data_IF_934492554225
#
_entry.id   IF_934492554225
#
_cell.length_a   1.000
_cell.length_b   1.000
_cell.length_c   1.000
_cell.angle_alpha   90.00
_cell.angle_beta   90.00
_cell.angle_gamma   90.00
#
_symmetry.space_group_name_H-M   'P 1'
#
loop_
_entity.id
_entity.type
_entity.pdbx_description
1 polymer ?
#
# COMPACT_ATOMS: atom_id res chain seq x y z
N UNK A 1 16.71 -25.07 10.28
CA UNK A 1 17.16 -24.04 11.42
C UNK A 1 17.01 -24.44 13.06
N UNK A 2 15.75 -24.71 12.87
CA UNK A 2 14.94 -24.92 14.66
C UNK A 2 16.01 -26.15 15.27
N UNK A 3 16.31 -27.43 14.71
CA UNK A 3 16.92 -28.43 14.87
C UNK A 3 18.21 -28.23 15.79
N UNK A 4 19.16 -26.92 14.97
CA UNK A 4 20.41 -26.84 15.63
C UNK A 4 20.54 -25.85 17.32
N UNK A 5 19.18 -25.16 17.30
CA UNK A 5 19.18 -23.85 18.06
C UNK A 5 18.58 -24.32 19.54
N UNK A 6 18.87 -24.03 20.44
CA UNK A 6 18.74 -24.58 21.82
C UNK A 6 17.33 -24.22 22.16
N UNK A 7 16.48 -23.44 23.06
CA UNK A 7 15.34 -23.03 23.48
C UNK A 7 15.15 -21.88 22.51
N UNK A 8 14.46 -22.05 21.49
CA UNK A 8 13.85 -21.10 20.66
C UNK A 8 12.38 -20.11 20.82
N UNK A 9 12.31 -18.94 21.02
CA UNK A 9 10.96 -18.64 21.56
C UNK A 9 10.83 -17.42 20.09
N UNK A 10 9.46 -17.13 19.85
CA UNK A 10 8.67 -17.31 18.88
C UNK A 10 7.73 -15.87 18.91
N UNK A 11 8.02 -15.24 18.81
CA UNK A 11 6.27 -14.33 18.76
C UNK A 11 6.02 -13.65 17.53
N UNK A 12 4.33 -13.91 17.83
CA UNK A 12 3.62 -13.36 16.22
C UNK A 12 2.85 -12.18 16.85
N UNK A 13 2.96 -11.06 16.54
CA UNK A 13 1.93 -10.07 16.53
C UNK A 13 0.78 -9.90 15.37
N UNK A 14 -0.65 -9.95 15.60
CA UNK A 14 -1.63 -10.04 15.04
C UNK A 14 -1.87 -10.78 14.07
N UNK A 15 -1.89 -12.21 14.68
CA UNK A 15 -2.59 -13.07 13.27
C UNK A 15 -3.52 -12.65 12.64
N UNK A 16 -4.29 -12.16 12.87
CA UNK A 16 -5.74 -11.67 11.93
C UNK A 16 -5.23 -10.75 10.83
N UNK A 17 -4.25 -9.93 10.95
CA UNK A 17 -3.37 -9.54 9.95
C UNK A 17 -2.96 -10.22 8.82
N UNK A 18 -2.91 -11.38 8.86
CA UNK A 18 -2.00 -12.27 7.98
C UNK A 18 -3.25 -12.23 7.27
N UNK A 19 -2.83 -12.38 5.40
CA UNK A 19 -3.25 -12.73 4.58
C UNK A 19 -3.57 -13.97 4.22
N UNK A 20 -2.31 -15.49 4.25
CA UNK A 20 -1.93 -16.49 3.94
C UNK A 20 -2.50 -17.07 5.36
N UNK A 21 -3.63 -16.82 5.61
CA UNK A 21 -4.25 -17.74 6.99
C UNK A 21 -4.53 -19.50 7.47
N UNK A 22 -4.01 -20.08 6.46
CA UNK A 22 -4.32 -21.20 6.03
C UNK A 22 -2.73 -22.29 6.16
N UNK A 23 -1.81 -21.20 5.41
CA UNK A 23 -0.56 -21.38 5.35
C UNK A 23 -0.06 -21.19 6.72
N UNK A 24 -0.50 -19.83 7.63
CA UNK A 24 0.15 -19.82 9.03
C UNK A 24 -0.43 -20.67 9.55
N UNK A 25 -1.43 -21.17 9.94
CA UNK A 25 -2.32 -22.49 10.77
C UNK A 25 -1.54 -23.64 10.24
N UNK A 26 -1.53 -23.80 9.19
CA UNK A 26 -0.74 -25.37 9.02
C UNK A 26 0.88 -25.63 9.46
N UNK A 27 1.31 -23.96 9.72
CA UNK A 27 2.60 -24.13 10.18
C UNK A 27 3.01 -23.46 11.75
N UNK A 28 1.80 -23.32 12.03
CA UNK A 28 1.56 -23.05 13.72
C UNK A 28 1.59 -24.73 14.17
N UNK A 29 0.89 -25.52 13.46
CA UNK A 29 0.38 -27.15 13.68
C UNK A 29 1.69 -27.65 14.34
N UNK A 30 2.82 -27.76 12.77
CA UNK A 30 3.97 -28.20 12.84
C UNK A 30 4.80 -27.65 13.95
N UNK A 31 4.75 -26.42 14.21
CA UNK A 31 5.88 -25.80 15.70
C UNK A 31 5.26 -26.46 16.86
N UNK A 32 4.36 -26.55 16.91
CA UNK A 32 3.76 -27.49 18.44
C UNK A 32 3.97 -28.45 18.94
N UNK A 33 4.62 -29.52 17.61
CA UNK A 33 5.48 -30.52 17.76
C UNK A 33 7.12 -30.20 17.89
N UNK A 34 7.77 -29.77 17.94
CA UNK A 34 9.01 -28.98 18.21
C UNK A 34 9.26 -28.40 19.51
N UNK A 35 10.67 -28.43 19.70
CA UNK A 35 11.37 -27.22 21.00
C UNK A 35 11.21 -25.76 20.97
N UNK A 36 9.94 -25.30 20.57
CA UNK A 36 10.00 -23.74 20.49
C UNK A 36 8.87 -23.42 21.61
N UNK A 37 8.84 -22.20 21.82
CA UNK A 37 8.03 -21.30 22.88
C UNK A 37 7.34 -20.51 22.02
N UNK A 38 5.98 -20.41 21.88
CA UNK A 38 5.38 -19.97 21.42
C UNK A 38 4.49 -18.92 21.94
N UNK A 39 4.86 -17.22 21.42
CA UNK A 39 3.44 -16.30 22.31
C UNK A 39 2.87 -15.94 20.85
N UNK A 40 1.67 -15.58 20.90
CA UNK A 40 1.06 -15.56 19.67
C UNK A 40 -0.21 -14.28 20.16
N UNK A 41 -0.57 -13.09 19.22
CA UNK A 41 -1.70 -12.25 19.82
C UNK A 41 -2.63 -12.27 18.47
N UNK A 42 -3.86 -12.04 18.49
CA UNK A 42 -4.84 -11.38 17.78
C UNK A 42 -6.05 -11.22 18.12
N UNK A 43 -7.08 -11.15 17.45
CA UNK A 43 -8.15 -11.36 17.45
C UNK A 43 -8.82 -12.33 17.79
N UNK A 44 -9.82 -12.91 18.55
CA UNK A 44 -10.91 -14.21 18.89
C UNK A 44 -11.54 -14.27 17.15
N UNK A 45 -11.33 -14.77 16.37
CA UNK A 45 -12.46 -15.20 15.26
C UNK A 45 -11.83 -16.60 15.26
N UNK A 46 -12.60 -16.44 14.47
CA UNK A 46 -13.60 -18.43 14.41
C UNK A 46 -13.06 -19.14 13.96
N UNK A 47 -12.16 -18.97 12.83
CA UNK A 47 -11.14 -20.01 12.90
C UNK A 47 -9.68 -20.24 13.26
N UNK A 48 -9.39 -18.98 14.40
CA UNK A 48 -8.58 -19.12 15.36
C UNK A 48 -8.63 -19.80 16.57
N UNK A 49 -9.62 -18.93 16.73
CA UNK A 49 -10.41 -19.84 17.91
C UNK A 49 -10.78 -21.67 17.96
N UNK A 50 -11.08 -21.74 17.06
CA UNK A 50 -11.04 -23.59 16.62
C UNK A 50 -10.36 -23.82 16.26
N UNK A 51 -8.72 -23.69 15.67
CA UNK A 51 -7.72 -24.37 15.33
C UNK A 51 -6.97 -24.01 16.45
N UNK A 52 -6.28 -22.90 17.22
CA UNK A 52 -5.67 -22.77 17.75
C UNK A 52 -5.58 -23.52 19.38
N UNK A 53 -6.50 -24.07 20.03
CA UNK A 53 -6.68 -24.38 21.17
C UNK A 53 -6.25 -25.77 21.46
N UNK A 54 -6.57 -26.47 19.56
CA UNK A 54 -6.50 -28.19 19.78
C UNK A 54 -4.94 -28.65 19.70
N UNK A 55 -3.86 -27.62 19.01
CA UNK A 55 -2.54 -27.88 19.66
C UNK A 55 -2.00 -27.87 20.74
N UNK A 56 -2.42 -26.74 20.87
CA UNK A 56 -1.85 -25.62 21.77
C UNK A 56 -2.10 -25.99 23.25
N UNK A 57 -3.48 -26.53 23.27
CA UNK A 57 -4.15 -26.79 24.56
C UNK A 57 -5.06 -25.33 25.50
N UNK A 58 -6.24 -25.72 25.18
CA UNK A 58 -7.02 -24.32 25.99
C UNK A 58 -6.69 -23.29 27.15
N UNK A 59 -5.79 -24.15 28.34
CA UNK A 59 -5.52 -22.83 29.20
C UNK A 59 -4.10 -22.38 28.60
N UNK A 60 -3.44 -22.33 27.80
CA UNK A 60 -2.75 -21.40 27.07
C UNK A 60 -2.88 -20.30 25.88
N UNK A 61 -4.63 -20.63 26.26
CA UNK A 61 -5.43 -19.54 25.23
C UNK A 61 -5.91 -18.40 26.31
N UNK A 62 -5.57 -17.24 26.33
CA UNK A 62 -5.82 -16.55 27.20
C UNK A 62 -6.95 -15.00 26.56
N UNK A 63 -8.15 -15.19 26.77
CA UNK A 63 -8.63 -14.36 26.15
C UNK A 63 -8.64 -12.94 27.23
N UNK A 64 -8.60 -12.02 26.94
CA UNK A 64 -8.33 -10.28 27.36
C UNK A 64 -10.01 -10.11 27.88
N UNK A 65 -10.35 -9.91 29.28
CA UNK A 65 -11.07 -9.14 29.43
C UNK A 65 -11.54 -7.72 29.24
N UNK A 66 -12.32 -7.68 28.75
CA UNK A 66 -12.86 -5.77 28.32
C UNK A 66 -12.79 -4.87 29.45
N UNK A 67 -13.25 -5.70 30.77
CA UNK A 67 -13.62 -4.78 31.72
C UNK A 67 -12.22 -4.50 32.52
N UNK A 68 -11.37 -5.85 32.76
CA UNK A 68 -9.93 -5.51 32.87
C UNK A 68 -9.09 -4.50 32.39
N UNK A 69 -9.35 -4.53 31.19
CA UNK A 69 -8.66 -4.16 29.96
C UNK A 69 -8.92 -2.10 30.08
N UNK A 70 -10.21 -1.94 30.14
CA UNK A 70 -11.18 -0.69 30.47
C UNK A 70 -10.25 0.11 32.13
N UNK A 71 -9.74 -0.76 33.12
CA UNK A 71 -9.08 -0.60 33.74
C UNK A 71 -7.60 -0.06 33.73
N UNK A 72 -6.84 -0.74 33.17
CA UNK A 72 -5.50 -0.25 31.62
C UNK A 72 -5.89 1.21 31.13
N UNK A 73 -7.32 1.02 30.54
CA UNK A 73 -7.50 2.40 29.84
C UNK A 73 -7.24 3.57 30.28
N UNK A 74 -8.24 3.52 31.88
CA UNK A 74 -8.37 4.44 33.08
C UNK A 74 -6.95 4.80 32.61
N UNK A 75 -5.93 4.08 33.54
CA UNK A 75 -4.92 4.41 33.93
C UNK A 75 -3.42 4.91 33.25
N UNK A 76 -4.12 4.66 31.53
CA UNK A 76 -3.58 5.51 30.59
C UNK A 76 -3.89 6.93 30.27
N UNK A 77 -4.94 6.89 30.30
CA UNK A 77 -5.66 8.13 29.96
C UNK A 77 -5.23 9.15 31.16
N UNK A 78 -4.85 8.53 32.53
CA UNK A 78 -4.75 9.40 33.31
C UNK A 78 -3.35 9.87 33.53
N UNK A 79 -2.49 8.65 33.44
CA UNK A 79 -1.16 8.69 32.74
C UNK A 79 -0.68 9.68 31.77
N UNK A 80 -1.67 9.79 30.59
CA UNK A 80 -1.38 11.07 29.76
C UNK A 80 -1.80 12.40 29.93
N UNK A 81 -2.80 12.70 30.53
CA UNK A 81 -3.45 14.13 30.66
C UNK A 81 -2.34 14.39 32.17
N UNK A 82 -1.79 13.97 32.56
CA UNK A 82 -0.47 14.46 34.00
C UNK A 82 0.78 14.36 33.06
N UNK A 83 0.96 13.43 31.88
CA UNK A 83 2.77 13.64 31.71
C UNK A 83 2.71 14.47 30.73
N UNK A 84 1.60 14.18 29.42
CA UNK A 84 1.81 15.10 28.37
C UNK A 84 2.10 16.64 27.84
N UNK A 85 2.74 17.04 27.38
CA UNK A 85 2.84 18.49 27.37
C UNK A 85 1.58 19.15 26.95
N UNK A 86 0.87 18.94 25.49
CA UNK A 86 -0.17 19.15 25.24
C UNK A 86 -1.37 19.59 26.47
N UNK A 87 -1.48 18.38 27.06
CA UNK A 87 -2.54 18.38 28.30
C UNK A 87 -2.07 19.38 29.90
N UNK A 88 -0.72 19.39 30.40
CA UNK A 88 -0.02 19.66 31.05
C UNK A 88 0.49 21.43 30.84
N UNK A 89 0.88 21.75 29.25
CA UNK A 89 0.92 22.95 29.40
C UNK A 89 -0.36 23.96 29.41
N UNK A 90 -1.53 23.20 29.18
CA UNK A 90 -2.88 23.96 29.19
C UNK A 90 -4.00 24.11 30.60
N UNK A 91 -3.28 23.71 31.74
CA UNK A 91 -3.67 24.32 32.77
C UNK A 91 -5.08 23.97 33.29
N UNK A 92 -5.42 22.54 32.85
CA UNK A 92 -6.78 22.33 32.80
C UNK A 92 -7.55 22.28 33.91
N UNK A 93 -8.80 22.63 33.75
CA UNK A 93 -9.85 22.86 35.84
C UNK A 93 -9.87 21.59 35.95
N UNK A 94 -9.47 20.95 37.38
CA UNK A 94 -9.76 19.79 37.79
C UNK A 94 -11.51 19.31 36.78
N UNK A 95 -12.47 19.63 37.16
CA UNK A 95 -13.73 19.54 36.56
C UNK A 95 -13.48 18.91 34.80
N UNK A 96 -12.70 19.36 34.00
CA UNK A 96 -12.38 19.05 32.99
C UNK A 96 -11.88 17.92 33.15
N UNK A 97 -10.61 17.98 33.70
CA UNK A 97 -9.86 16.51 33.40
C UNK A 97 -10.76 15.28 34.01
N UNK A 98 -11.85 15.42 35.60
CA UNK A 98 -12.36 14.22 35.57
C UNK A 98 -13.71 13.72 34.65
N UNK A 99 -14.32 14.69 33.78
CA UNK A 99 -15.07 14.77 32.95
C UNK A 99 -13.92 13.68 31.72
N UNK A 100 -13.06 14.17 31.63
CA UNK A 100 -11.80 13.45 30.12
C UNK A 100 -11.54 11.86 30.68
N UNK A 101 -11.56 11.78 31.96
CA UNK A 101 -11.33 10.98 32.87
C UNK A 101 -12.17 9.67 32.45
N UNK A 102 -13.57 10.14 32.90
CA UNK A 102 -14.71 9.15 33.00
C UNK A 102 -14.98 9.16 31.47
N UNK A 103 -15.45 9.79 30.62
CA UNK A 103 -16.24 9.74 29.29
C UNK A 103 -14.89 9.18 28.44
N UNK A 104 -13.80 9.31 28.13
CA UNK A 104 -12.65 8.69 27.57
C UNK A 104 -12.21 6.97 28.29
N UNK A 105 -11.82 7.24 29.69
CA UNK A 105 -11.66 5.82 30.21
C UNK A 105 -12.86 4.75 30.42
N UNK A 106 -13.78 5.33 30.66
CA UNK A 106 -14.89 4.30 30.15
C UNK A 106 -15.50 4.04 28.99
N UNK A 107 -15.64 5.06 28.26
CA UNK A 107 -16.00 4.91 27.03
C UNK A 107 -15.37 4.30 26.06
N UNK A 108 -14.21 3.64 25.87
CA UNK A 108 -13.50 3.58 24.90
C UNK A 108 -13.69 1.85 24.79
N UNK A 109 -14.46 1.31 25.22
CA UNK A 109 -14.99 -0.29 25.31
C UNK A 109 -13.63 -1.30 25.06
N UNK A 110 -12.57 -1.26 25.76
CA UNK A 110 -11.79 -2.19 25.93
C UNK A 110 -10.60 -2.02 24.51
N UNK A 111 -10.55 -0.38 24.21
CA UNK A 111 -9.64 -0.09 22.91
C UNK A 111 -9.10 0.85 23.30
N UNK A 112 -8.23 0.31 22.90
CA UNK A 112 -6.72 1.48 23.97
C UNK A 112 -6.56 2.69 22.25
N UNK A 113 -6.73 2.47 20.89
CA UNK A 113 -7.13 2.86 19.98
C UNK A 113 -7.55 3.92 19.66
N UNK A 114 -9.19 3.91 20.81
CA UNK A 114 -10.25 4.89 20.38
C UNK A 114 -9.69 5.83 21.51
N UNK A 115 -9.41 5.47 22.76
CA UNK A 115 -8.92 6.41 24.02
C UNK A 115 -7.69 7.35 23.14
N UNK A 116 -6.90 6.45 22.62
CA UNK A 116 -5.42 7.39 21.92
C UNK A 116 -5.84 8.25 21.19
N UNK A 117 -6.92 8.22 19.63
CA UNK A 117 -7.77 9.16 19.05
C UNK A 117 -8.46 10.28 19.68
N UNK A 118 -8.93 9.97 20.85
CA UNK A 118 -9.78 10.79 21.64
C UNK A 118 -8.96 12.00 22.57
N UNK A 119 -8.00 11.70 22.79
CA UNK A 119 -7.12 12.51 23.37
C UNK A 119 -6.16 13.30 22.38
N UNK A 120 -5.64 12.90 21.52
CA UNK A 120 -5.21 13.29 20.11
C UNK A 120 -6.16 14.49 19.92
N UNK A 121 -7.42 14.07 19.61
CA UNK A 121 -8.53 14.68 18.92
C UNK A 121 -8.42 16.38 20.18
N UNK A 122 -8.42 16.11 21.74
CA UNK A 122 -8.71 16.78 22.94
C UNK A 122 -7.21 17.68 22.91
N UNK A 123 -6.37 17.27 22.96
CA UNK A 123 -5.17 17.39 22.33
C UNK A 123 -4.94 19.29 21.71
N UNK A 124 -5.57 18.85 20.58
CA UNK A 124 -5.65 20.27 19.54
C UNK A 124 -6.21 21.09 20.07
N UNK A 125 -7.64 20.65 21.00
CA UNK A 125 -8.54 21.75 20.86
C UNK A 125 -7.44 23.13 21.55
N UNK A 126 -7.82 24.71 21.13
CA UNK A 126 -7.06 25.65 21.46
C UNK A 126 -8.02 26.33 23.11
N UNK A 127 -8.70 26.09 23.47
CA UNK A 127 -9.44 26.72 24.21
C UNK A 127 -10.70 25.64 25.37
N UNK A 128 -10.59 25.96 26.29
CA UNK A 128 -11.22 24.96 27.24
C UNK A 128 -13.01 24.84 26.69
N UNK A 129 -13.18 25.78 26.55
CA UNK A 129 -14.82 25.80 25.58
C UNK A 129 -14.79 24.78 24.40
N UNK A 130 -13.82 24.73 23.71
CA UNK A 130 -14.05 23.81 23.06
C UNK A 130 -13.25 22.54 23.28
N UNK A 131 -12.68 22.25 24.46
CA UNK A 131 -12.43 20.81 25.03
C UNK A 131 -13.76 20.27 25.34
N UNK A 132 -14.96 21.31 26.01
CA UNK A 132 -16.01 20.84 26.57
C UNK A 132 -17.34 20.95 25.80
N UNK A 133 -17.10 21.01 24.09
CA UNK A 133 -18.16 21.16 23.08
C UNK A 133 -17.34 20.13 22.55
N UNK A 134 -16.31 19.15 22.35
CA UNK A 134 -16.23 18.07 21.83
C UNK A 134 -16.22 16.91 22.90
N UNK A 135 -16.09 17.30 23.85
CA UNK A 135 -16.75 16.09 25.16
C UNK A 135 -18.03 15.77 25.26
N UNK A 136 -19.01 16.86 25.36
CA UNK A 136 -20.18 16.26 24.60
C UNK A 136 -20.64 16.29 23.32
N UNK A 137 -19.58 16.31 22.70
CA UNK A 137 -20.12 15.23 21.11
C UNK A 137 -19.15 14.45 20.83
N UNK A 138 -18.66 13.66 21.55
CA UNK A 138 -17.54 12.15 21.76
C UNK A 138 -17.83 11.09 20.77
N UNK A 139 -17.55 10.87 19.80
CA UNK A 139 -17.70 9.80 19.05
C UNK A 139 -18.23 7.88 19.87
N UNK A 140 -19.22 8.20 19.66
CA UNK A 140 -19.19 6.31 20.33
C UNK A 140 -18.78 5.15 20.22
N UNK A 141 -17.99 5.25 19.17
CA UNK A 141 -17.33 4.24 18.93
C UNK A 141 -16.21 4.33 17.88
N UNK A 142 -14.82 3.66 17.51
CA UNK A 142 -13.79 4.12 16.29
C UNK A 142 -14.30 3.99 15.33
N UNK A 143 -14.96 3.47 14.45
CA UNK A 143 -15.32 4.15 13.21
C UNK A 143 -15.86 5.22 12.99
N UNK A 144 -16.74 5.48 14.00
CA UNK A 144 -17.19 7.17 14.03
C UNK A 144 -16.06 8.21 14.30
N UNK A 145 -15.19 8.15 14.92
CA UNK A 145 -13.98 8.14 15.45
C UNK A 145 -13.23 8.72 14.25
N UNK A 146 -13.27 7.73 13.24
CA UNK A 146 -11.97 7.77 11.89
C UNK A 146 -13.50 8.32 10.88
N UNK A 147 -14.50 8.27 11.00
CA UNK A 147 -15.31 9.23 9.72
C UNK A 147 -15.00 10.77 10.24
N UNK A 148 -15.33 11.20 11.76
CA UNK A 148 -15.10 12.37 11.89
C UNK A 148 -13.91 13.09 11.39
N UNK A 149 -12.53 11.98 11.99
CA UNK A 149 -11.11 12.59 11.00
C UNK A 149 -10.79 12.75 9.86
N UNK A 150 -11.64 12.12 9.04
CA UNK A 150 -11.85 12.00 7.19
C UNK A 150 -12.56 13.31 7.44
N UNK A 151 -13.92 13.47 7.41
CA UNK A 151 -14.31 14.82 7.30
C UNK A 151 -13.78 16.50 7.79
N UNK A 152 -13.18 16.06 8.64
CA UNK A 152 -12.21 17.33 9.57
C UNK A 152 -11.17 17.64 8.53
N UNK A 153 -10.71 16.84 7.51
CA UNK A 153 -9.67 17.24 6.43
C UNK A 153 -10.00 18.19 5.97
N UNK A 154 -9.15 19.32 6.23
CA UNK A 154 -9.41 20.90 5.50
C UNK A 154 -9.69 20.18 4.11
N UNK A 155 -10.52 21.41 3.36
CA UNK A 155 -11.05 21.00 1.74
C UNK A 155 -10.09 21.20 0.94
N UNK A 156 -8.65 22.04 1.09
CA UNK A 156 -7.58 21.83 0.56
C UNK A 156 -6.79 21.21 0.46
N UNK A 157 -6.78 19.98 1.49
CA UNK A 157 -5.41 18.39 1.85
C UNK A 157 -6.97 17.53 1.55
N UNK A 158 -7.88 17.59 1.09
CA UNK A 158 -8.78 16.46 1.10
C UNK A 158 -8.86 15.69 0.38
N UNK A 159 -8.32 16.12 -1.23
CA UNK A 159 -8.08 15.30 -2.54
C UNK A 159 -6.94 14.75 -1.95
N UNK A 160 -6.12 15.01 -1.48
CA UNK A 160 -4.28 14.85 -1.74
C UNK A 160 -4.35 13.55 -0.10
N UNK A 161 -5.19 13.85 0.99
CA UNK A 161 -5.23 13.06 2.38
C UNK A 161 -5.68 11.57 1.39
N UNK A 162 -7.13 11.90 0.53
CA UNK A 162 -7.40 10.53 0.46
C UNK A 162 -6.62 9.89 -0.92
N UNK A 163 -6.08 10.97 -1.80
CA UNK A 163 -4.78 9.44 -2.85
C UNK A 163 -3.88 9.28 -1.35
N UNK A 164 -3.34 9.92 -0.44
CA UNK A 164 -2.66 8.87 0.22
C UNK A 164 -2.81 7.82 1.04
N UNK A 165 -4.12 8.00 1.35
CA UNK A 165 -4.88 6.92 2.22
C UNK A 165 -5.41 6.09 0.74
N UNK A 166 -5.16 5.59 -0.22
CA UNK A 166 -5.50 5.02 -1.02
C UNK A 166 -4.25 4.34 -1.17
N UNK A 167 -3.26 4.86 -1.30
CA UNK A 167 -1.83 4.74 -1.68
C UNK A 167 -1.52 3.61 -0.45
N UNK A 168 -1.76 3.80 0.78
CA UNK A 168 -1.46 3.31 2.39
C UNK A 168 -1.94 1.84 1.99
N UNK A 169 -3.62 2.30 2.28
CA UNK A 169 -4.16 0.72 1.87
C UNK A 169 -3.61 -0.41 0.86
N UNK A 170 -3.53 0.27 -0.22
CA UNK A 170 -3.43 -1.12 -1.37
C UNK A 170 -2.02 -1.25 -1.79
N UNK A 171 -0.91 -0.07 -1.19
CA UNK A 171 0.31 -0.69 -1.29
C UNK A 171 0.89 -1.58 -0.88
N UNK A 172 1.88 -1.99 -2.08
CA UNK A 172 2.02 -3.68 -2.41
C UNK A 172 3.90 -3.79 -1.61
N UNK A 173 3.84 -2.41 -1.57
CA UNK A 173 5.30 -2.02 -0.41
C UNK A 173 5.27 -0.70 0.45
N UNK A 174 5.75 -0.47 1.60
CA UNK A 174 5.51 0.21 2.47
C UNK A 174 6.23 1.60 1.81
N UNK A 175 5.08 2.35 1.84
CA UNK A 175 6.02 3.75 1.47
C UNK A 175 6.76 4.57 1.71
N UNK A 176 7.75 4.75 1.08
CA UNK A 176 8.46 5.72 2.15
C UNK A 176 8.29 6.96 1.87
N UNK A 177 8.67 7.94 3.17
CA UNK A 177 8.63 8.92 3.30
C UNK A 177 8.23 9.77 2.36
N UNK A 178 9.56 9.99 1.46
CA UNK A 178 9.77 11.04 0.27
C UNK A 178 8.68 10.53 -0.72
N UNK A 179 8.46 8.82 -1.09
CA UNK A 179 7.70 8.48 -1.93
C UNK A 179 6.50 9.10 -1.99
N UNK A 180 5.93 9.04 -0.38
CA UNK A 180 4.70 10.34 -0.07
C UNK A 180 4.20 11.23 -0.11
N UNK A 181 5.78 11.48 -0.15
CA UNK A 181 5.41 13.24 -0.66
C UNK A 181 5.29 13.51 -2.17
N UNK A 182 5.50 12.95 -2.87
CA UNK A 182 5.50 12.52 -4.60
C UNK A 182 3.99 12.93 -4.76
N UNK A 183 3.51 11.55 -3.72
CA UNK A 183 2.11 11.35 -4.14
C UNK A 183 0.89 12.55 -4.07
N UNK A 184 1.47 13.48 -2.73
CA UNK A 184 0.83 14.62 -2.73
C UNK A 184 1.28 15.71 -3.57
N UNK A 185 2.40 15.45 -4.31
CA UNK A 185 2.58 16.31 -5.09
C UNK A 185 2.15 16.21 -6.68
N UNK A 186 1.28 14.99 -7.00
CA UNK A 186 1.35 14.77 -7.92
C UNK A 186 -0.10 14.93 -8.00
N UNK A 187 -1.07 15.86 -9.00
CA UNK A 187 -2.43 16.39 -8.78
C UNK A 187 -2.89 15.82 -9.97
N UNK A 188 -3.83 14.75 -10.14
CA UNK A 188 -4.56 14.16 -10.41
C UNK A 188 -5.87 14.54 -11.20
N UNK A 189 -7.01 15.08 -10.48
CA UNK A 189 -8.04 15.75 -10.14
C UNK A 189 -8.34 16.73 -11.08
N UNK A 190 -7.54 18.34 -10.88
CA UNK A 190 -8.17 19.70 -10.84
C UNK A 190 -6.62 20.01 -11.91
N UNK A 191 -7.33 21.09 -13.01
CA UNK A 191 -6.18 21.21 -13.71
C UNK A 191 -5.70 22.42 -13.22
N UNK A 192 -3.99 23.01 -13.64
CA UNK A 192 -3.45 21.73 -14.48
C UNK A 192 -2.85 20.27 -13.57
N UNK A 193 -3.37 19.08 -14.65
CA UNK A 193 -2.75 17.95 -14.12
C UNK A 193 -1.54 17.97 -14.71
N UNK A 194 -0.90 17.57 -13.06
CA UNK A 194 0.41 16.94 -13.32
C UNK A 194 1.55 16.88 -12.06
N UNK A 195 2.63 16.27 -11.74
CA UNK A 195 3.42 16.45 -10.97
C UNK A 195 4.27 17.72 -10.48
N UNK A 196 4.35 18.12 -9.77
CA UNK A 196 5.25 19.41 -9.51
C UNK A 196 6.01 19.71 -8.41
N UNK A 197 7.56 19.39 -8.94
CA UNK A 197 7.95 20.03 -7.06
C UNK A 197 8.14 20.93 -6.23
N UNK A 198 7.38 22.38 -6.74
CA UNK A 198 7.10 23.13 -6.10
C UNK A 198 5.54 22.83 -5.00
N UNK A 199 5.06 21.49 -5.30
CA UNK A 199 4.27 21.15 -4.30
C UNK A 199 4.46 20.19 -3.11
N UNK A 200 6.13 19.68 -3.58
CA UNK A 200 6.51 19.18 -2.48
C UNK A 200 6.18 19.61 -0.81
N UNK A 201 6.23 18.98 0.16
CA UNK A 201 6.70 19.78 1.21
C UNK A 201 7.82 20.72 1.70
N UNK A 202 8.00 21.79 2.31
CA UNK A 202 9.12 22.24 3.36
C UNK A 202 9.52 21.27 3.98
N UNK A 203 8.93 20.69 4.70
CA UNK A 203 9.23 19.40 6.01
C UNK A 203 8.05 18.49 5.63
N UNK A 204 9.21 16.60 5.04
CA UNK A 204 8.39 16.04 4.75
C UNK A 204 7.31 15.59 5.58
N UNK A 205 7.51 15.29 7.11
CA UNK A 205 6.63 15.30 8.43
C UNK A 205 5.73 16.05 8.50
N UNK A 206 5.50 16.92 7.72
CA UNK A 206 4.37 17.74 7.58
C UNK A 206 3.20 17.49 6.59
N UNK A 207 3.70 16.00 6.18
CA UNK A 207 2.77 14.79 5.96
C UNK A 207 1.76 13.94 6.72
N UNK A 208 2.14 14.36 7.84
CA UNK A 208 1.21 14.16 8.97
C UNK A 208 -0.30 15.13 9.59
N UNK A 209 -0.29 15.94 8.72
CA UNK A 209 -1.38 17.01 8.90
C UNK A 209 -1.88 16.86 7.93
N UNK A 210 -1.91 16.28 6.67
CA UNK A 210 -3.17 15.60 5.93
C UNK A 210 -4.02 14.55 6.22
N UNK A 211 -3.59 14.03 7.29
CA UNK A 211 -4.35 12.75 7.76
C UNK A 211 -3.80 12.07 9.39
N UNK A 212 -4.28 13.68 9.85
CA UNK A 212 -3.71 13.49 11.38
C UNK A 212 -4.75 12.46 12.54
N UNK A 213 -3.79 11.72 12.68
CA UNK A 213 -4.13 10.79 13.75
C UNK A 213 -4.78 9.30 12.84
N UNK A 214 -4.53 9.34 11.41
CA UNK A 214 -4.61 8.11 10.54
C UNK A 214 -3.52 7.72 10.26
N UNK A 215 -2.60 8.23 10.03
CA UNK A 215 -0.61 7.97 9.81
C UNK A 215 0.42 8.22 10.86
N UNK A 216 0.65 7.01 10.53
CA UNK A 216 2.34 7.22 10.77
C UNK A 216 3.31 7.17 10.76
N UNK A 217 4.84 7.96 10.94
CA UNK A 217 6.24 7.64 10.19
C UNK A 217 7.01 7.00 11.18
N UNK A 218 7.17 5.90 10.64
CA UNK A 218 8.38 4.63 11.29
C UNK A 218 9.30 5.00 10.34
N UNK A 219 10.56 4.47 11.88
CA UNK A 219 11.69 3.93 11.63
C UNK A 219 11.58 2.77 11.25
N UNK A 220 12.42 2.10 10.05
CA UNK A 220 12.43 1.30 9.51
C UNK A 220 14.04 0.92 9.16
N UNK A 221 14.51 -0.21 9.96
CA UNK A 221 15.92 -0.73 10.00
C UNK A 221 16.15 -1.78 9.38
N UNK A 222 16.64 -2.19 7.60
CA UNK A 222 17.01 -2.94 6.97
C UNK A 222 18.28 -3.23 7.06
N UNK A 223 18.42 -4.94 6.37
CA UNK A 223 20.12 -4.83 6.73
C UNK A 223 20.91 -4.29 6.08
N UNK A 224 20.92 -3.18 5.17
CA UNK A 224 21.62 -2.10 4.64
C UNK A 224 21.26 -0.40 4.82
N UNK A 225 20.03 -0.23 5.27
CA UNK A 225 19.65 1.11 5.59
C UNK A 225 18.85 1.99 6.52
N UNK A 226 18.25 2.75 7.45
CA UNK A 226 17.57 3.43 8.05
C UNK A 226 16.76 3.70 7.11
N UNK A 227 15.58 3.83 6.99
CA UNK A 227 14.68 4.43 6.16
C UNK A 227 13.10 4.88 6.97
N UNK A 228 12.61 5.90 6.50
CA UNK A 228 11.16 6.41 7.16
C UNK A 228 10.45 5.92 5.71
N UNK A 229 9.32 5.38 6.93
CA UNK A 229 8.15 4.74 5.87
C UNK A 229 7.02 5.49 6.48
N UNK A 230 5.88 5.78 5.72
CA UNK A 230 4.54 6.11 6.28
C UNK A 230 3.47 5.30 6.36
N UNK A 231 3.40 4.75 7.06
CA UNK A 231 2.07 3.73 7.64
C UNK A 231 0.97 4.13 8.31
N UNK A 232 -0.11 3.39 7.86
CA UNK A 232 -1.23 3.63 8.57
C UNK A 232 -0.83 3.78 10.17
N UNK A 233 -1.73 4.23 10.87
CA UNK A 233 -1.41 4.62 12.24
C UNK A 233 -1.74 3.42 13.17
N UNK A 234 -2.90 2.48 12.76
CA UNK A 234 -3.24 1.44 13.11
C UNK A 234 -4.07 0.60 12.13
N UNK A 235 -4.36 -0.40 11.94
CA UNK A 235 -4.59 -1.59 11.10
C UNK A 235 -5.98 -1.19 11.07
N UNK A 236 -6.64 -1.16 12.08
CA UNK A 236 -8.47 -0.63 12.28
C UNK A 236 -8.31 0.51 11.31
N UNK A 237 -7.25 1.51 11.02
CA UNK A 237 -7.61 2.52 9.92
C UNK A 237 -8.05 2.00 8.90
N UNK A 238 -7.31 0.53 8.18
CA UNK A 238 -7.06 0.28 6.93
C UNK A 238 -8.40 -0.56 6.73
N UNK A 239 -9.17 -1.29 8.10
CA UNK A 239 -10.10 -1.70 8.14
C UNK A 239 -11.16 -1.05 7.77
N UNK A 240 -11.37 -0.05 8.52
CA UNK A 240 -12.56 1.44 8.32
C UNK A 240 -12.70 2.04 6.84
N UNK A 241 -11.50 1.94 6.18
CA UNK A 241 -11.37 2.41 4.84
C UNK A 241 -11.94 1.67 3.71
N UNK A 242 -11.30 0.37 3.65
CA UNK A 242 -11.96 -0.53 3.28
C UNK A 242 -13.36 -1.05 3.36
N UNK A 243 -13.94 -0.71 4.32
CA UNK A 243 -15.73 -0.51 4.03
C UNK A 243 -15.86 0.56 3.42
N UNK A 244 -15.28 1.49 2.98
CA UNK A 244 -15.92 2.66 1.90
C UNK A 244 -15.59 2.71 0.54
N UNK A 245 -16.86 2.76 -0.14
CA UNK A 245 -16.12 2.44 -1.68
C UNK A 245 -15.31 3.48 -2.39
N UNK A 246 -15.18 4.36 -2.04
CA UNK A 246 -13.80 4.93 -2.31
C UNK A 246 -12.17 4.37 -2.59
N UNK A 247 -12.32 3.36 -1.65
CA UNK A 247 -11.18 2.47 -0.95
C UNK A 247 -11.09 1.25 -1.38
N UNK A 248 -12.21 0.78 -2.43
CA UNK A 248 -12.60 -0.47 -2.47
C UNK A 248 -10.74 -0.43 -3.73
N UNK A 249 -10.18 -1.60 -4.29
CA UNK A 249 -9.45 -2.29 -4.39
C UNK A 249 -9.40 -1.51 -6.06
N UNK A 250 -10.78 -1.27 -6.45
CA UNK A 250 -10.65 -1.13 -8.52
C UNK A 250 -11.02 0.43 -8.32
N UNK A 251 -11.56 1.13 -6.96
CA UNK A 251 -11.66 2.64 -7.06
C UNK A 251 -10.19 2.84 -6.48
N UNK A 252 -9.58 2.41 -5.22
CA UNK A 252 -8.12 3.39 -5.46
C UNK A 252 -7.10 2.33 -6.41
N UNK A 253 -7.43 1.92 -7.11
CA UNK A 253 -6.36 1.47 -8.19
C UNK A 253 -6.12 2.12 -9.77
N UNK A 254 -7.94 2.85 -9.78
CA UNK A 254 -7.88 3.55 -10.95
C UNK A 254 -6.96 4.96 -10.46
N UNK A 255 -6.63 5.06 -8.95
CA UNK A 255 -6.30 6.40 -8.62
C UNK A 255 -5.09 6.25 -8.57
N UNK A 256 -4.35 5.08 -8.00
CA UNK A 256 -3.11 4.89 -7.87
C UNK A 256 -2.52 4.94 -9.64
N UNK A 257 -2.85 4.28 -10.19
CA UNK A 257 -2.50 4.30 -11.85
C UNK A 257 -2.51 5.20 -12.08
N UNK A 258 -3.86 6.24 -12.10
CA UNK A 258 -3.07 7.36 -12.56
C UNK A 258 -2.08 8.36 -12.09
N UNK A 259 -2.35 8.38 -10.98
CA UNK A 259 -1.22 9.31 -9.96
C UNK A 259 0.74 8.36 -10.44
N UNK A 260 0.63 7.37 -10.57
CA UNK A 260 1.80 6.92 -10.89
C UNK A 260 2.24 7.39 -13.09
N UNK A 261 1.34 7.15 -13.42
CA UNK A 261 1.28 7.36 -14.33
C UNK A 261 1.75 8.89 -15.39
N UNK A 262 0.68 9.86 -14.57
CA UNK A 262 0.87 11.49 -14.45
C UNK A 262 2.59 11.86 -14.03
N UNK A 263 2.95 11.34 -12.68
CA UNK A 263 4.05 11.38 -12.39
C UNK A 263 5.51 10.81 -13.42
N UNK A 264 4.95 9.60 -14.25
CA UNK A 264 6.57 9.48 -14.81
C UNK A 264 6.48 9.75 -16.08
N UNK A 265 4.94 10.76 -16.56
CA UNK A 265 5.07 11.53 -17.87
C UNK A 265 5.63 12.60 -17.67
N UNK A 266 5.94 13.39 -16.46
CA UNK A 266 6.27 14.97 -15.97
C UNK A 266 7.78 14.87 -15.44
N UNK A 267 8.16 13.23 -14.94
CA UNK A 267 9.61 13.50 -14.23
C UNK A 267 10.27 13.39 -15.60
N UNK A 268 11.87 14.14 -16.13
CA UNK A 268 12.44 14.42 -17.12
C UNK A 268 13.72 14.57 -16.78
N UNK A 269 14.21 13.71 -16.82
CA UNK A 269 16.26 13.86 -16.48
C UNK A 269 16.53 12.30 -17.27
N UNK A 270 18.20 12.17 -16.96
CA UNK A 270 19.12 10.68 -16.89
C UNK A 270 18.27 9.77 -15.60
N UNK A 271 18.26 8.56 -15.86
CA UNK A 271 17.85 7.31 -14.93
C UNK A 271 18.85 7.52 -13.25
N UNK A 272 19.62 7.81 -13.53
CA UNK A 272 20.90 7.84 -12.48
C UNK A 272 20.30 9.19 -11.60
N UNK A 273 20.29 10.03 -12.14
CA UNK A 273 19.61 11.77 -10.87
C UNK A 273 18.42 11.35 -10.90
N UNK A 274 17.68 10.74 -11.93
CA UNK A 274 15.98 10.25 -11.47
C UNK A 274 16.33 9.96 -9.86
N UNK A 275 16.74 9.11 -9.63
CA UNK A 275 16.54 8.42 -8.35
C UNK A 275 16.47 8.95 -7.14
N UNK A 276 17.58 10.75 -7.04
CA UNK A 276 17.81 10.87 -5.96
C UNK A 276 16.54 12.17 -6.00
N UNK A 277 16.82 12.66 -7.12
CA UNK A 277 15.41 13.48 -7.25
C UNK A 277 14.14 13.53 -7.47
N UNK A 278 13.92 12.03 -7.85
CA UNK A 278 12.14 11.77 -7.98
C UNK A 278 12.41 10.63 -6.97
N UNK A 279 11.85 10.51 -5.96
CA UNK A 279 12.28 9.51 -5.09
C UNK A 279 10.86 8.13 -5.51
N UNK A 280 9.44 8.92 -5.82
CA UNK A 280 8.44 7.71 -5.80
C UNK A 280 8.79 6.98 -7.87
N UNK A 281 10.04 7.28 -8.55
CA UNK A 281 9.91 7.36 -9.92
C UNK A 281 9.99 5.48 -9.76
N UNK A 282 11.43 5.08 -9.17
CA UNK A 282 10.29 2.92 -9.04
C UNK A 282 9.74 2.90 -8.98
N UNK A 283 9.22 3.08 -7.51
CA UNK A 283 7.65 2.55 -7.26
C UNK A 283 7.06 2.64 -8.35
N UNK A 284 6.89 3.98 -8.54
CA UNK A 284 5.74 4.30 -10.07
C UNK A 284 6.10 3.27 -10.65
N UNK A 285 7.19 2.94 -10.99
CA UNK A 285 7.72 2.28 -12.19
C UNK A 285 7.55 1.04 -12.44
N UNK A 286 7.13 0.21 -11.04
CA UNK A 286 7.51 -1.04 -10.54
C UNK A 286 6.19 -1.68 -11.08
N UNK A 287 4.85 -0.64 -10.28
CA UNK A 287 3.78 -1.20 -9.80
C UNK A 287 2.42 -0.51 -9.97
N UNK A 288 2.87 -0.03 -11.50
CA UNK A 288 1.90 0.83 -12.02
C UNK A 288 0.69 -0.09 -12.54
N UNK A 289 1.34 -1.22 -12.84
CA UNK A 289 0.98 -2.02 -14.32
C UNK A 289 -0.31 -2.82 -13.14
N UNK A 290 -0.19 -3.51 -12.08
CA UNK A 290 -0.44 -4.35 -11.58
C UNK A 290 -2.07 -3.55 -10.86
N UNK A 291 -1.93 -2.20 -10.73
CA UNK A 291 -3.04 -1.90 -10.36
C UNK A 291 -4.01 -1.24 -11.33
N UNK A 292 -2.93 -1.17 -12.64
CA UNK A 292 -3.82 -0.66 -13.84
C UNK A 292 -4.82 -2.24 -14.30
N UNK A 293 -4.10 -3.58 -14.16
CA UNK A 293 -4.77 -4.95 -14.44
C UNK A 293 -6.15 -4.64 -13.51
N UNK A 294 -6.01 -4.12 -12.11
CA UNK A 294 -6.83 -3.96 -11.31
C UNK A 294 -8.17 -3.49 -11.92
N UNK A 295 -8.15 -2.18 -12.34
CA UNK A 295 -8.42 -1.28 -12.84
C UNK A 295 -9.29 -1.03 -14.24
N UNK A 296 -8.85 -2.29 -14.77
CA UNK A 296 -8.73 -2.37 -16.75
C UNK A 296 -10.71 -2.38 -16.97
N UNK A 297 -11.78 -2.34 -16.42
CA UNK A 297 -12.91 -2.21 -16.46
C UNK A 297 -13.26 -0.92 -16.90
N UNK A 298 -12.50 0.15 -16.15
CA UNK A 298 -12.68 1.52 -16.47
C UNK A 298 -12.04 1.85 -18.33
N UNK A 299 -12.58 2.34 -18.83
CA UNK A 299 -12.45 2.59 -20.26
C UNK A 299 -11.38 4.08 -19.79
N UNK A 300 -11.71 4.93 -18.81
CA UNK A 300 -10.47 5.88 -18.96
C UNK A 300 -8.92 5.35 -18.27
N UNK A 301 -8.85 4.51 -17.37
CA UNK A 301 -7.38 3.54 -17.50
C UNK A 301 -6.67 3.19 -18.52
N UNK A 302 -8.00 2.19 -19.39
CA UNK A 302 -7.53 1.89 -20.98
C UNK A 302 -6.91 3.01 -21.33
N UNK A 303 -7.50 4.20 -21.58
CA UNK A 303 -6.95 4.97 -22.50
C UNK A 303 -5.86 5.70 -21.96
N UNK A 304 -5.49 6.53 -20.64
CA UNK A 304 -4.76 6.76 -20.21
C UNK A 304 -3.32 5.63 -20.29
N UNK A 305 -3.60 4.52 -20.57
CA UNK A 305 -2.51 3.21 -20.42
C UNK A 305 -2.13 3.30 -21.55
N UNK A 306 -2.99 3.39 -22.62
CA UNK A 306 -2.33 3.13 -23.57
C UNK A 306 -1.99 4.30 -24.40
N UNK A 307 -2.26 6.04 -23.90
CA UNK A 307 -1.69 7.49 -24.16
C UNK A 307 -0.80 7.17 -23.38
N UNK A 308 -0.06 6.57 -22.27
CA UNK A 308 1.22 6.84 -22.00
C UNK A 308 2.20 5.58 -22.61
N UNK A 309 1.59 4.37 -23.13
CA UNK A 309 2.64 3.57 -23.62
C UNK A 309 3.27 3.73 -24.91
N UNK A 310 2.07 5.02 -25.70
CA UNK A 310 2.42 5.12 -26.96
C UNK A 310 3.18 6.61 -26.94
N UNK A 311 3.49 7.09 -25.73
CA UNK A 311 4.07 8.78 -25.52
C UNK A 311 5.52 7.79 -25.83
N UNK A 312 6.24 8.43 -26.31
CA UNK A 312 7.74 7.85 -26.39
C UNK A 312 8.53 8.06 -25.29
N UNK A 313 8.53 9.40 -24.42
CA UNK A 313 8.87 10.07 -23.40
C UNK A 313 8.69 8.94 -22.37
N UNK A 314 7.42 8.77 -21.73
CA UNK A 314 6.91 8.53 -20.99
C UNK A 314 7.72 6.35 -20.73
N UNK A 315 7.55 6.06 -22.01
CA UNK A 315 7.76 4.90 -22.19
C UNK A 315 8.93 4.33 -22.14
N UNK A 316 9.70 4.94 -22.72
CA UNK A 316 11.54 5.31 -22.41
C UNK A 316 12.00 5.30 -21.43
N UNK A 317 10.87 5.84 -20.55
CA UNK A 317 11.25 6.62 -19.10
C UNK A 317 11.03 5.54 -18.22
N UNK A 318 9.77 5.17 -18.41
CA UNK A 318 9.31 3.81 -17.68
C UNK A 318 10.23 2.56 -17.62
N UNK A 319 10.53 2.14 -18.95
CA UNK A 319 11.48 1.35 -19.27
C UNK A 319 12.71 1.29 -19.03
N UNK A 320 13.53 2.58 -18.50
CA UNK A 320 14.73 2.90 -17.71
C UNK A 320 14.34 2.56 -16.65
N UNK A 321 13.17 2.90 -15.77
CA UNK A 321 13.41 2.79 -14.09
C UNK A 321 12.99 1.33 -14.40
N UNK A 322 12.28 0.85 -15.07
CA UNK A 322 11.71 -0.92 -14.36
C UNK A 322 11.49 -1.43 -15.62
N UNK A 323 12.30 -3.04 -15.83
CA UNK A 323 11.61 -3.98 -16.84
C UNK A 323 11.35 -5.21 -16.10
N UNK A 324 9.99 -5.65 -15.91
CA UNK A 324 9.34 -6.37 -15.21
C UNK A 324 10.57 -7.91 -15.69
N UNK A 325 10.79 -8.06 -16.99
CA UNK A 325 11.54 -9.16 -17.43
C UNK A 325 12.70 -9.02 -17.17
N UNK A 326 13.42 -8.13 -16.10
CA UNK A 326 15.14 -8.10 -15.42
C UNK A 326 14.75 -6.95 -14.48
N UNK A 327 13.29 -7.68 -13.61
CA UNK A 327 13.51 -6.98 -12.09
C UNK A 327 14.75 -6.96 -11.36
N UNK A 328 15.89 -8.01 -11.80
CA UNK A 328 16.98 -8.01 -10.55
C UNK A 328 18.31 -6.99 -11.16
N UNK A 329 17.70 -6.13 -12.24
CA UNK A 329 18.43 -5.48 -12.83
C UNK A 329 18.38 -3.70 -12.71
N UNK A 330 18.83 -3.10 -11.95
CA UNK A 330 18.65 -1.98 -11.05
C UNK A 330 18.63 -0.88 -12.22
N UNK A 331 19.23 -0.60 -13.14
CA UNK A 331 19.36 0.06 -14.30
C UNK A 331 19.54 -0.60 -15.74
N UNK A 332 18.02 -1.09 -16.36
CA UNK A 332 17.86 -1.88 -17.32
C UNK A 332 17.77 -1.39 -18.53
N UNK A 333 18.20 -0.07 -18.54
CA UNK A 333 18.21 0.85 -19.74
C UNK A 333 17.07 0.88 -20.46
N UNK A 334 17.31 1.28 -22.28
CA UNK A 334 15.94 1.48 -23.18
C UNK A 334 15.61 0.09 -22.97
N UNK A 335 14.13 0.02 -23.48
CA UNK A 335 13.31 -0.32 -24.07
C UNK A 335 13.82 -1.50 -24.81
N UNK A 336 13.61 -2.62 -24.64
CA UNK A 336 14.37 -3.94 -25.94
C UNK A 336 13.23 -4.82 -26.37
N UNK A 337 12.04 -4.33 -26.40
CA UNK A 337 10.95 -4.90 -26.96
C UNK A 337 9.73 -4.05 -27.08
N UNK A 338 8.71 -4.44 -27.93
CA UNK A 338 7.64 -3.39 -28.49
C UNK A 338 6.98 -3.00 -27.17
N UNK A 339 5.87 -1.88 -27.50
CA UNK A 339 5.20 -1.77 -26.55
C UNK A 339 4.33 -2.88 -26.33
N UNK A 340 3.79 -3.50 -27.05
CA UNK A 340 3.14 -4.54 -27.08
C UNK A 340 3.36 -5.49 -26.10
N UNK A 341 4.80 -5.98 -26.39
CA UNK A 341 5.11 -7.13 -25.51
C UNK A 341 5.17 -6.68 -24.05
N UNK A 342 5.38 -5.07 -23.75
CA UNK A 342 4.97 -5.05 -22.22
C UNK A 342 4.17 -4.52 -21.78
N UNK A 343 3.19 -4.10 -22.98
CA UNK A 343 1.42 -4.70 -22.37
C UNK A 343 0.99 -6.11 -21.63
N UNK A 344 1.74 -6.66 -22.92
CA UNK A 344 1.33 -8.49 -22.34
C UNK A 344 2.03 -8.98 -21.02
N UNK A 345 3.18 -8.50 -20.52
CA UNK A 345 4.40 -8.67 -19.74
C UNK A 345 3.62 -7.67 -18.15
N UNK A 346 2.77 -6.82 -18.63
CA UNK A 346 1.90 -5.80 -17.42
C UNK A 346 0.71 -6.87 -17.54
N UNK A 347 -0.06 -7.82 -18.19
CA UNK A 347 -1.09 -8.33 -18.32
C UNK A 347 -2.42 -7.56 -18.45
N UNK A 348 -1.80 -6.07 -19.30
CA UNK A 348 -2.42 -5.19 -19.95
C UNK A 348 -3.52 -5.40 -21.01
N UNK A 349 -4.50 -6.18 -20.85
CA UNK A 349 -4.91 -7.03 -21.75
C UNK A 349 -6.01 -6.35 -22.66
N UNK A 350 -6.54 -4.71 -22.17
CA UNK A 350 -7.30 -4.27 -22.98
C UNK A 350 -6.10 -3.25 -23.57
N UNK A 351 -5.48 -2.78 -23.08
CA UNK A 351 -4.22 -2.06 -23.39
C UNK A 351 -3.48 -2.69 -24.80
N UNK A 352 -3.29 -4.23 -24.97
CA UNK A 352 -2.70 -5.07 -25.73
C UNK A 352 -3.98 -5.11 -26.70
N UNK A 353 -5.03 -5.04 -26.82
CA UNK A 353 -6.21 -5.17 -27.71
C UNK A 353 -6.10 -3.87 -28.58
N UNK A 354 -6.20 -2.42 -28.10
CA UNK A 354 -5.57 -1.24 -28.67
C UNK A 354 -4.88 -1.48 -29.07
N UNK A 355 -3.87 -1.50 -28.41
CA UNK A 355 -2.68 -1.51 -29.50
C UNK A 355 -2.34 -2.09 -31.00
N UNK A 356 -2.70 -3.68 -30.61
CA UNK A 356 -2.98 -4.50 -31.77
C UNK A 356 -4.07 -4.39 -32.56
N UNK A 357 -5.20 -3.48 -32.17
CA UNK A 357 -6.27 -3.08 -33.50
C UNK A 357 -5.61 -1.53 -34.10
N UNK A 358 -4.86 -1.09 -33.55
CA UNK A 358 -3.51 0.33 -34.09
C UNK A 358 -2.55 -0.39 -35.05
N UNK A 359 -2.28 -1.69 -35.30
CA UNK A 359 -1.66 -2.39 -35.87
C UNK A 359 0.07 -2.55 -35.34
N UNK A 360 0.20 -2.41 -34.14
CA UNK A 360 1.03 -2.88 -33.18
C UNK A 360 1.28 -4.47 -34.10
N UNK A 361 2.60 -4.41 -34.47
CA UNK A 361 3.31 -5.81 -34.54
C UNK A 361 3.46 -6.60 -33.65
N UNK A 362 2.58 -7.53 -34.00
CA UNK A 362 2.10 -8.91 -32.70
C UNK A 362 3.35 -9.85 -32.90
N UNK A 363 4.38 -9.68 -33.71
CA UNK A 363 5.32 -10.66 -34.15
C UNK A 363 6.97 -9.96 -34.04
N UNK A 364 6.78 -8.74 -33.61
CA UNK A 364 8.26 -7.91 -33.01
C UNK A 364 8.56 -8.71 -31.96
N UNK A 365 10.08 -8.83 -32.63
CA UNK A 365 10.74 -9.92 -31.28
C UNK A 365 11.40 -9.11 -30.66
N UNK A 366 11.59 -9.27 -29.49
CA UNK A 366 12.01 -8.39 -28.49
C UNK A 366 12.59 -8.87 -27.09
N UNK A 367 12.41 -8.45 -25.78
CA UNK A 367 12.66 -8.87 -24.54
C UNK A 367 13.16 -10.28 -24.38
N UNK A 368 12.99 -10.70 -22.99
CA UNK A 368 13.90 -11.91 -22.56
C UNK A 368 12.88 -13.28 -22.94
N UNK A 369 11.34 -12.91 -23.05
CA UNK A 369 10.70 -14.05 -23.29
C UNK A 369 10.61 -14.20 -24.65
N UNK A 370 10.64 -12.89 -25.73
CA UNK A 370 10.76 -12.91 -26.76
C UNK A 370 9.89 -12.56 -28.35
N UNK A 371 9.08 -12.51 -27.64
CA UNK A 371 7.50 -12.13 -28.57
C UNK A 371 6.88 -11.33 -27.53
N UNK A 372 5.79 -11.18 -27.77
CA UNK A 372 4.64 -10.76 -27.32
C UNK A 372 3.45 -11.94 -27.17
N UNK A 373 3.60 -12.49 -27.66
CA UNK A 373 3.09 -13.64 -27.52
C UNK A 373 3.29 -14.62 -26.37
N UNK A 374 4.96 -14.83 -25.85
CA UNK A 374 5.62 -15.61 -25.10
C UNK A 374 5.77 -14.99 -23.78
N UNK A 375 5.74 -13.68 -23.33
CA UNK A 375 5.34 -13.05 -22.72
C UNK A 375 3.98 -12.83 -22.11
N UNK A 376 2.61 -13.02 -22.62
CA UNK A 376 1.52 -13.32 -22.41
C UNK A 376 1.12 -14.69 -21.91
N UNK A 377 2.04 -15.47 -22.77
CA UNK A 377 1.69 -16.94 -22.16
C UNK A 377 2.84 -17.18 -20.65
N UNK A 378 3.60 -16.93 -20.32
CA UNK A 378 4.60 -16.47 -19.39
C UNK A 378 3.54 -16.53 -18.10
N UNK A 379 3.25 -14.78 -18.31
CA UNK A 379 1.96 -14.39 -17.22
C UNK A 379 0.74 -14.98 -17.01
N UNK A 380 0.72 -16.31 -18.04
CA UNK A 380 -1.17 -16.93 -17.90
C UNK A 380 -2.04 -15.99 -18.64
N UNK A 381 -1.70 -15.01 -19.34
CA UNK A 381 -2.72 -14.18 -19.96
C UNK A 381 -3.47 -15.05 -21.45
N UNK A 382 -4.64 -15.96 -20.46
CA UNK A 382 -5.11 -16.66 -22.08
C UNK A 382 -5.65 -15.89 -22.77
N UNK A 383 -6.34 -14.84 -22.50
CA UNK A 383 -7.22 -14.10 -23.07
C UNK A 383 -6.24 -13.05 -24.41
N UNK A 384 -5.20 -12.80 -23.95
CA UNK A 384 -4.24 -12.09 -24.66
C UNK A 384 -3.37 -12.91 -25.76
N UNK A 385 -3.22 -13.99 -24.82
CA UNK A 385 -2.51 -15.33 -25.75
C UNK A 385 -3.81 -15.81 -27.08
N UNK A 386 -4.95 -16.08 -26.71
CA UNK A 386 -6.09 -16.65 -27.84
C UNK A 386 -5.88 -14.64 -28.83
N UNK A 387 -6.16 -13.57 -28.37
CA UNK A 387 -6.62 -12.18 -29.03
C UNK A 387 -5.06 -12.28 -30.35
N UNK A 388 -3.82 -12.59 -29.77
CA UNK A 388 -2.29 -12.54 -30.57
C UNK A 388 -2.22 -13.67 -31.32
N UNK A 389 -3.12 -14.93 -31.21
CA UNK A 389 -2.79 -16.12 -31.60
C UNK A 389 -3.94 -15.88 -33.28
N UNK A 390 -5.05 -15.54 -32.72
CA UNK A 390 -6.42 -15.06 -33.67
C UNK A 390 -5.72 -14.17 -34.69
N UNK A 391 -4.33 -13.29 -34.56
CA UNK A 391 -3.91 -12.09 -34.99
C UNK A 391 -2.62 -12.72 -35.66
N UNK A 392 -2.32 -13.70 -35.86
CA UNK A 392 -1.30 -14.47 -36.35
C UNK A 392 -0.02 -14.42 -35.72
N UNK A 393 0.11 -14.10 -34.53
CA UNK A 393 1.34 -14.33 -33.62
C UNK A 393 2.10 -15.73 -33.64
N UNK A 394 3.24 -15.92 -33.97
CA UNK A 394 4.17 -17.19 -34.29
C UNK A 394 4.81 -17.31 -32.85
N UNK A 395 4.21 -18.17 -32.10
CA UNK A 395 4.76 -19.12 -31.30
C UNK A 395 6.72 -19.19 -31.04
N UNK A 396 6.84 -19.71 -32.20
CA UNK A 396 7.94 -20.70 -33.11
C UNK A 396 8.68 -19.26 -33.64
N UNK A 397 8.81 -18.17 -33.98
CA UNK A 397 9.75 -17.67 -35.11
C UNK A 397 11.11 -17.54 -34.59
N UNK A 398 11.76 -17.95 -33.06
CA UNK A 398 13.09 -18.11 -32.91
C UNK A 398 13.33 -19.33 -33.68
N UNK A 399 13.04 -20.26 -33.77
CA UNK A 399 12.83 -21.43 -34.13
C UNK A 399 13.35 -21.14 -35.64
N UNK A 400 12.58 -20.41 -36.40
CA UNK A 400 12.64 -20.00 -37.99
C UNK A 400 13.68 -19.14 -38.30
N UNK A 401 13.97 -18.41 -37.46
CA UNK A 401 15.40 -17.41 -37.03
C UNK A 401 16.85 -18.53 -37.12
N UNK A 402 16.49 -19.18 -36.05
CA UNK A 402 17.35 -20.56 -36.18
C UNK A 402 17.86 -21.42 -37.50
N UNK A 403 16.87 -21.32 -37.90
CA UNK A 403 16.81 -22.42 -39.65
C UNK A 403 17.03 -21.58 -40.33
N UNK A 404 17.00 -19.94 -40.88
CA UNK A 404 17.38 -18.99 -41.64
C UNK A 404 18.60 -18.89 -41.35
N UNK A 405 19.07 -19.03 -40.13
CA UNK A 405 20.71 -18.68 -39.89
C UNK A 405 21.58 -20.28 -39.83
N UNK A 406 21.41 -20.91 -39.23
CA UNK A 406 22.02 -22.32 -39.54
C UNK A 406 21.21 -23.35 -40.95
N UNK A 407 20.37 -22.86 -41.45
CA UNK A 407 20.09 -23.92 -42.73
C UNK A 407 20.55 -23.96 -43.83
N UNK A 408 21.50 -22.61 -43.80
CA UNK A 408 22.35 -22.51 -45.16
C UNK A 408 23.88 -23.05 -44.97
N UNK A 409 24.35 -23.87 -44.00
CA UNK A 409 25.23 -24.58 -43.59
C UNK A 409 24.75 -25.81 -44.34
N UNK A 410 24.79 -26.06 -45.45
CA UNK A 410 24.93 -27.57 -46.43
C UNK A 410 26.38 -28.37 -46.15
N UNK A 411 26.24 -29.20 -45.49
CA UNK A 411 27.19 -30.46 -45.08
C UNK A 411 28.29 -30.75 -46.38
#
# INVERSE_FOLDING_TARGET
MIQIAGKVFINIDALDECTARKELLQWLKHLASRKAQLVATGRPEVEFQSAIPRPFGERNCIQLDKNVVNGDIRSYVEATLKQKPDFVDKKLSPSILEEMRDKIGNGADGMFRLAACLLESLARCLSPAAIEKDLKSLPSNLNETYRRMIQNIPSEYKSDAIRLLQFLVHAKWPLKLPEAVEVIATEINQEPRGFNVKRRLFQAADILRYCPGLVIIAEVTNDSETVDELHLAHFSVKEYLLEQAQFDLKSASIIITRTCLTYLGDIKNNCSTIRSDFPMARYAAQYWTEYAVSAETSEEIVRSTVGSLKDQTTFQQWCRLYQADRWWVEEPGPPRASRLYYACLGRLSWAARDLVTEGADVNAQGGEYGNALQAASYEGNLETVQLLSDKGADANEYGKVLQAVYGNLRL
#
